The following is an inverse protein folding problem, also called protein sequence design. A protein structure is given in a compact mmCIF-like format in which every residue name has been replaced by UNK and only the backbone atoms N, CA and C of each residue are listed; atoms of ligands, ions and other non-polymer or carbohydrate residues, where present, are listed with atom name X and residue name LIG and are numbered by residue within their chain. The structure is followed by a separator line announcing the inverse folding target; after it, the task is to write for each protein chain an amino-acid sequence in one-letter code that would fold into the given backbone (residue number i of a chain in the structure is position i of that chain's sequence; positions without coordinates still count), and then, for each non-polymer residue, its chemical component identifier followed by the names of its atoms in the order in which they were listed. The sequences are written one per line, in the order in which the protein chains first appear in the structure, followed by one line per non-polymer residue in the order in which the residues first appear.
data_IF_265631900468
#
_entry.id   IF_265631900468
#
_cell.length_a   1.000
_cell.length_b   1.000
_cell.length_c   1.000
_cell.angle_alpha   90.00
_cell.angle_beta   90.00
_cell.angle_gamma   90.00
#
_symmetry.space_group_name_H-M   'P 1'
#
loop_
_entity.id
_entity.type
_entity.pdbx_description
1 polymer ?
#
# COMPACT_ATOMS: atom_id res chain seq x y z
N UNK A 1 -23.46 19.84 -7.15
CA UNK A 1 -24.26 19.41 -8.13
C UNK A 1 -25.56 19.09 -8.72
N UNK A 2 -26.15 19.78 -9.80
CA UNK A 2 -27.85 19.25 -9.80
C UNK A 2 -27.72 19.02 -11.10
N UNK A 3 -27.79 17.55 -11.73
CA UNK A 3 -27.72 16.72 -13.02
C UNK A 3 -29.66 16.81 -13.52
N UNK A 4 -30.68 16.74 -12.66
CA UNK A 4 -31.65 16.90 -12.73
C UNK A 4 -32.32 17.67 -13.95
N UNK A 5 -31.53 19.38 -13.75
CA UNK A 5 -31.47 20.16 -14.52
C UNK A 5 -31.43 20.01 -16.04
N UNK A 6 -30.35 19.18 -16.35
CA UNK A 6 -29.93 18.72 -17.52
C UNK A 6 -30.94 18.04 -18.47
N UNK A 7 -30.69 18.26 -19.64
CA UNK A 7 -31.81 17.16 -20.60
C UNK A 7 -30.67 15.98 -20.63
N UNK A 8 -31.86 15.02 -20.72
CA UNK A 8 -30.91 13.32 -20.89
C UNK A 8 -30.11 13.31 -21.89
N UNK A 9 -30.49 14.31 -22.98
CA UNK A 9 -29.01 13.60 -24.31
C UNK A 9 -26.94 14.24 -23.57
N UNK A 10 -27.43 15.61 -22.42
CA UNK A 10 -26.27 15.82 -21.89
C UNK A 10 -25.42 15.20 -20.88
N UNK A 11 -26.59 14.38 -20.18
CA UNK A 11 -26.05 13.44 -19.03
C UNK A 11 -25.52 12.15 -19.63
N UNK A 12 -26.32 11.54 -20.68
CA UNK A 12 -25.98 10.84 -21.22
C UNK A 12 -24.41 10.81 -22.41
N UNK A 13 -24.33 11.72 -22.68
CA UNK A 13 -23.07 11.98 -23.61
C UNK A 13 -22.04 12.03 -22.24
N UNK A 14 -22.13 12.75 -21.29
CA UNK A 14 -21.28 12.89 -20.50
C UNK A 14 -20.59 11.38 -19.58
N UNK A 15 -21.60 10.21 -19.95
CA UNK A 15 -21.71 9.10 -19.06
C UNK A 15 -21.06 8.06 -20.47
N UNK A 16 -21.44 8.12 -21.48
CA UNK A 16 -20.91 7.14 -23.04
C UNK A 16 -19.43 7.74 -23.43
N UNK A 17 -19.00 9.24 -23.15
CA UNK A 17 -17.66 9.71 -23.01
C UNK A 17 -17.02 9.35 -22.40
N UNK A 18 -15.74 9.33 -22.72
CA UNK A 18 -14.23 9.02 -22.12
C UNK A 18 -13.53 7.89 -22.40
N UNK A 19 -12.28 7.58 -21.14
CA UNK A 19 -11.82 6.23 -21.32
C UNK A 19 -12.26 5.19 -20.65
N UNK A 20 -13.55 5.61 -20.53
CA UNK A 20 -14.28 3.92 -19.40
C UNK A 20 -13.51 3.43 -18.06
N UNK A 21 -13.79 2.35 -17.92
CA UNK A 21 -12.93 2.10 -16.49
C UNK A 21 -11.47 1.28 -16.70
N UNK A 22 -11.44 1.09 -17.47
CA UNK A 22 -9.99 0.62 -17.78
C UNK A 22 -8.80 1.63 -16.91
N UNK A 23 -8.80 2.65 -16.95
CA UNK A 23 -7.79 3.27 -15.99
C UNK A 23 -7.67 2.81 -14.65
N UNK A 24 -9.16 3.11 -14.14
CA UNK A 24 -9.61 2.46 -12.97
C UNK A 24 -9.15 1.44 -12.55
N UNK A 25 -9.04 0.21 -13.26
CA UNK A 25 -8.80 -0.83 -13.28
C UNK A 25 -7.25 -1.17 -13.09
N UNK A 26 -6.41 -0.51 -14.11
CA UNK A 26 -5.31 -0.63 -13.83
C UNK A 26 -4.58 0.36 -12.70
N UNK A 27 -5.19 1.11 -12.16
CA UNK A 27 -4.95 1.79 -11.03
C UNK A 27 -5.20 0.72 -9.67
N UNK A 28 -6.48 -0.10 -10.02
CA UNK A 28 -6.53 -0.97 -8.81
C UNK A 28 -5.57 -2.19 -8.55
N UNK A 29 -4.74 -2.59 -9.82
CA UNK A 29 -4.35 -3.55 -10.20
C UNK A 29 -2.56 -2.54 -9.91
N UNK A 30 -2.24 -1.64 -9.92
CA UNK A 30 -0.92 -1.57 -9.48
C UNK A 30 -1.06 -1.22 -7.74
N UNK A 31 -2.13 -1.01 -7.98
CA UNK A 31 -2.25 -0.52 -5.74
C UNK A 31 -2.48 -2.00 -5.27
N UNK A 32 -3.11 -3.01 -5.79
CA UNK A 32 -2.94 -4.38 -5.37
C UNK A 32 -1.39 -4.52 -5.51
N UNK A 33 -0.84 -4.53 -6.90
CA UNK A 33 0.85 -4.77 -6.61
C UNK A 33 1.68 -3.96 -5.42
N UNK A 34 1.41 -3.24 -5.16
CA UNK A 34 2.37 -2.23 -4.16
C UNK A 34 2.39 -2.63 -2.82
N UNK A 35 0.58 -3.08 -2.46
CA UNK A 35 0.65 -3.60 -1.27
C UNK A 35 1.13 -5.40 -0.94
N UNK A 36 1.20 -5.93 -2.46
CA UNK A 36 1.89 -7.06 -1.93
C UNK A 36 3.57 -7.02 -1.55
N UNK A 37 4.30 -5.79 -2.47
CA UNK A 37 5.14 -5.54 -2.10
C UNK A 37 5.96 -5.00 -1.01
N UNK A 38 4.69 -3.97 -0.48
CA UNK A 38 5.25 -3.84 0.81
C UNK A 38 4.92 -4.82 1.43
N UNK A 39 3.51 -5.96 1.58
CA UNK A 39 4.03 -6.84 2.60
C UNK A 39 5.01 -7.78 2.97
N UNK A 40 6.06 -8.01 1.25
CA UNK A 40 7.14 -8.80 0.88
C UNK A 40 8.23 -8.07 2.20
N UNK A 41 8.27 -6.66 1.66
CA UNK A 41 9.15 -5.89 1.92
C UNK A 41 9.48 -6.02 3.92
N UNK A 42 7.72 -6.12 4.74
CA UNK A 42 7.60 -5.96 6.01
C UNK A 42 8.33 -7.39 6.35
N UNK A 43 7.97 -8.56 5.97
CA UNK A 43 8.28 -9.81 6.27
C UNK A 43 10.19 -10.04 6.11
N UNK A 44 10.25 -9.93 4.89
CA UNK A 44 12.08 -9.95 5.16
C UNK A 44 12.74 -9.11 5.82
N UNK A 45 12.16 -7.42 6.25
CA UNK A 45 12.80 -6.95 7.35
C UNK A 45 12.52 -7.30 8.54
N UNK A 46 11.40 -7.85 9.13
CA UNK A 46 11.05 -8.26 10.18
C UNK A 46 11.74 -10.02 10.32
N UNK A 47 12.28 -10.67 9.01
CA UNK A 47 13.39 -11.64 9.09
C UNK A 47 14.49 -11.36 9.68
N UNK A 48 15.10 -10.40 8.91
CA UNK A 48 16.52 -9.50 9.17
C UNK A 48 16.80 -9.18 10.83
N UNK A 49 15.95 -8.59 10.94
CA UNK A 49 15.84 -7.90 12.22
C UNK A 49 15.90 -8.82 13.94
N UNK A 50 15.00 -9.51 13.41
CA UNK A 50 14.61 -10.85 14.35
C UNK A 50 15.84 -11.62 14.34
N UNK A 51 16.69 -12.04 12.92
CA UNK A 51 17.87 -12.75 12.58
C UNK A 51 19.04 -12.65 13.81
N UNK A 52 19.08 -10.38 13.72
CA UNK A 52 19.97 -9.64 13.89
C UNK A 52 19.61 -10.00 15.52
N UNK A 53 18.87 -9.48 16.03
CA UNK A 53 18.49 -9.92 17.72
C UNK A 53 18.80 -11.21 18.24
N UNK A 54 18.15 -12.18 17.57
CA UNK A 54 18.32 -13.55 18.04
C UNK A 54 19.81 -14.56 17.54
N UNK A 55 20.61 -13.75 16.99
CA UNK A 55 21.97 -14.52 16.49
C UNK A 55 23.35 -14.01 17.63
N UNK A 56 24.26 -13.69 16.78
CA UNK A 56 25.34 -13.68 17.40
C UNK A 56 25.70 -12.04 18.27
N UNK A 57 25.19 -11.29 17.84
CA UNK A 57 24.82 -10.24 18.31
C UNK A 57 23.67 -9.68 19.47
N UNK A 58 24.35 -9.61 20.99
CA UNK A 58 23.09 -9.81 22.08
C UNK A 58 23.32 -8.84 22.94
N UNK A 59 22.75 -8.51 23.97
CA UNK A 59 22.86 -7.22 25.02
C UNK A 59 21.55 -6.36 24.29
N UNK A 60 21.91 -4.90 25.65
CA UNK A 60 21.20 -4.03 25.21
C UNK A 60 21.03 -3.12 24.17
N UNK A 61 22.49 -2.95 23.74
CA UNK A 61 22.45 -2.68 22.31
C UNK A 61 21.66 -3.28 21.03
N UNK A 62 21.67 -4.36 21.27
CA UNK A 62 20.71 -5.36 19.99
C UNK A 62 19.15 -5.17 20.21
N UNK A 63 18.76 -4.83 22.11
CA UNK A 63 17.40 -4.99 22.30
C UNK A 63 16.86 -3.55 21.46
N UNK A 64 17.55 -2.43 22.14
CA UNK A 64 17.63 -1.20 21.30
C UNK A 64 17.40 -0.75 19.58
N UNK A 65 17.73 -1.53 19.12
CA UNK A 65 18.15 -1.54 17.19
C UNK A 65 16.86 -2.14 17.32
N UNK A 66 16.39 -3.82 17.79
CA UNK A 66 15.22 -4.46 17.53
C UNK A 66 14.19 -3.38 17.75
N UNK A 67 13.62 -2.61 18.66
CA UNK A 67 12.95 -1.80 19.23
C UNK A 67 12.63 -0.44 17.93
N UNK A 68 13.91 0.08 17.78
CA UNK A 68 14.08 1.31 17.20
C UNK A 68 13.55 1.08 15.24
N UNK A 69 13.67 -0.55 14.98
CA UNK A 69 12.87 -0.64 13.91
C UNK A 69 11.23 -1.00 13.81
N UNK A 70 11.00 -1.29 14.62
CA UNK A 70 9.23 -1.53 15.11
C UNK A 70 8.70 -0.69 14.43
N UNK A 71 8.66 0.97 14.51
CA UNK A 71 7.75 1.75 13.71
C UNK A 71 7.83 1.20 12.31
N UNK A 72 8.86 1.30 11.63
CA UNK A 72 8.93 1.06 10.13
C UNK A 72 8.41 -0.30 9.87
N UNK A 73 8.22 -1.43 10.37
CA UNK A 73 7.59 -2.46 10.15
C UNK A 73 6.23 -2.63 10.47
N UNK A 74 6.18 -1.84 11.36
CA UNK A 74 4.15 -1.09 11.46
C UNK A 74 3.71 -0.47 10.39
N UNK A 75 4.76 0.52 9.68
CA UNK A 75 4.44 1.15 8.79
C UNK A 75 3.77 0.59 7.75
N UNK A 76 5.14 -0.68 7.26
CA UNK A 76 5.13 -1.51 6.27
C UNK A 76 3.65 -2.16 5.64
N UNK A 77 2.96 -2.58 7.65
CA UNK A 77 2.01 -3.16 7.52
C UNK A 77 0.76 -2.53 7.42
N UNK A 78 0.97 -1.21 7.53
CA UNK A 78 -0.62 -1.04 7.07
C UNK A 78 -1.18 -0.06 5.58
#
# INVERSE_FOLDING_TARGET
MNFSMLPPEINSLRIFAGAGVEPMLAAASAWSGLAEELAAVAESFGEVTSGLAGGAWQGPASVAMAEAATPYVSWLNT
#
